data_IF_107387638713
#
_entry.id   IF_107387638713
#
_cell.length_a   1.000
_cell.length_b   1.000
_cell.length_c   1.000
_cell.angle_alpha   90.00
_cell.angle_beta   90.00
_cell.angle_gamma   90.00
#
_symmetry.space_group_name_H-M   'P 1'
#
loop_
_entity.id
_entity.type
_entity.pdbx_description
1 polymer ?
#
# COMPACT_ATOMS: atom_id res chain seq x y z
N UNK A 1 19.48 25.57 -10.00
CA UNK A 1 19.68 24.62 -8.40
C UNK A 1 18.51 24.40 -7.49
N UNK A 2 17.47 23.87 -7.61
CA UNK A 2 16.26 23.77 -6.36
C UNK A 2 16.53 23.19 -5.26
N UNK A 3 16.39 24.85 -4.03
CA UNK A 3 16.86 24.01 -2.67
C UNK A 3 16.17 23.26 -2.34
N UNK A 4 15.94 22.05 -2.51
CA UNK A 4 14.91 20.95 -1.47
C UNK A 4 14.73 21.42 -0.21
N UNK A 5 13.82 21.82 -0.05
CA UNK A 5 13.54 22.90 1.31
C UNK A 5 13.92 22.06 2.51
N UNK A 6 14.43 22.35 3.39
CA UNK A 6 14.54 21.52 4.78
C UNK A 6 13.47 20.61 5.49
N UNK A 7 12.55 21.49 5.42
CA UNK A 7 10.72 21.12 5.40
C UNK A 7 10.21 19.79 4.97
N UNK A 8 10.96 19.37 3.31
CA UNK A 8 10.67 18.40 2.55
C UNK A 8 11.16 17.10 3.33
N UNK A 9 12.45 16.78 3.49
CA UNK A 9 13.17 16.14 4.35
C UNK A 9 12.65 15.46 4.91
N UNK A 10 12.40 16.52 6.19
CA UNK A 10 11.96 15.87 7.83
C UNK A 10 10.74 15.58 7.05
N UNK A 11 9.94 15.95 6.29
CA UNK A 11 8.36 15.61 6.14
C UNK A 11 8.47 13.92 5.35
N UNK A 12 9.53 13.94 4.47
CA UNK A 12 9.62 12.50 4.07
C UNK A 12 10.16 11.65 5.00
N UNK A 13 11.13 11.84 6.16
CA UNK A 13 11.72 11.20 7.78
C UNK A 13 10.61 10.91 8.28
N UNK A 14 9.51 12.04 8.63
CA UNK A 14 8.34 11.63 9.51
C UNK A 14 7.34 10.53 8.80
N UNK A 15 7.53 10.96 7.79
CA UNK A 15 6.94 9.91 7.17
C UNK A 15 6.55 8.10 6.93
N UNK A 16 8.36 8.15 6.82
CA UNK A 16 8.77 7.42 6.63
C UNK A 16 8.94 6.89 8.27
N UNK A 17 8.98 6.91 9.20
CA UNK A 17 9.24 6.77 10.80
C UNK A 17 7.55 6.67 11.11
N UNK A 18 6.21 6.82 10.66
CA UNK A 18 5.17 6.69 10.92
C UNK A 18 4.68 5.55 10.12
N UNK A 19 4.92 5.11 8.72
CA UNK A 19 4.77 3.83 8.58
C UNK A 19 5.51 2.63 9.01
N UNK A 20 6.80 3.11 9.45
CA UNK A 20 7.65 1.88 10.35
C UNK A 20 6.69 1.49 11.30
N UNK A 21 5.98 2.81 12.00
CA UNK A 21 5.76 2.29 13.67
C UNK A 21 3.92 1.75 13.06
N UNK A 22 3.50 1.69 12.17
CA UNK A 22 2.14 1.10 11.76
C UNK A 22 2.68 -0.38 11.35
N UNK A 23 3.58 -0.42 10.83
CA UNK A 23 4.05 -2.03 10.96
C UNK A 23 4.84 -2.74 11.81
N UNK A 24 4.90 -1.79 12.80
CA UNK A 24 5.72 -2.81 14.35
C UNK A 24 4.08 -2.89 14.96
N UNK A 25 2.96 -1.99 14.74
CA UNK A 25 1.82 -2.11 15.45
C UNK A 25 0.85 -3.31 15.22
N UNK A 26 1.20 -3.42 13.78
CA UNK A 26 0.46 -4.33 12.39
C UNK A 26 1.42 -5.73 12.85
N UNK A 27 2.92 -5.95 13.22
CA UNK A 27 3.44 -7.02 13.30
C UNK A 27 3.15 -7.34 15.26
N UNK A 28 3.06 -6.79 15.93
CA UNK A 28 3.14 -7.01 17.03
C UNK A 28 1.40 -7.17 17.46
N UNK A 29 0.52 -6.55 16.93
CA UNK A 29 -0.99 -6.68 17.37
C UNK A 29 -1.67 -7.37 16.35
N UNK A 30 -2.18 -8.89 16.53
CA UNK A 30 -3.24 -9.54 16.15
C UNK A 30 -4.64 -8.39 16.06
N UNK A 31 -4.36 -7.55 14.87
CA UNK A 31 -5.20 -6.74 14.80
C UNK A 31 -6.70 -7.45 14.46
N UNK A 32 -7.86 -6.78 15.56
CA UNK A 32 -9.21 -7.43 15.63
C UNK A 32 -10.14 -6.13 15.66
N UNK A 33 -11.12 -6.44 14.78
CA UNK A 33 -12.69 -5.80 14.35
C UNK A 33 -12.23 -4.14 14.15
N UNK A 34 -12.74 -3.37 14.29
CA UNK A 34 -12.13 -2.08 14.16
C UNK A 34 -10.93 -1.49 13.99
N UNK A 35 -10.34 -1.31 14.79
CA UNK A 35 -9.00 -1.40 15.00
C UNK A 35 -8.16 -1.59 13.53
N UNK A 36 -8.48 -3.02 12.90
CA UNK A 36 -7.83 -3.38 11.28
C UNK A 36 -8.63 -2.48 10.29
N UNK A 37 -9.92 -1.73 10.43
CA UNK A 37 -10.39 -1.40 9.51
C UNK A 37 -9.65 0.37 9.85
N UNK A 38 -9.76 0.81 11.00
CA UNK A 38 -9.03 2.09 11.01
C UNK A 38 -7.73 1.86 10.55
N UNK A 39 -6.58 0.92 10.34
CA UNK A 39 -5.27 0.27 10.16
C UNK A 39 -5.31 0.84 8.63
N UNK A 40 -6.36 0.04 7.87
CA UNK A 40 -6.56 0.02 6.67
C UNK A 40 -6.91 1.14 6.23
N UNK A 41 -8.20 1.44 6.90
CA UNK A 41 -8.27 2.92 5.96
C UNK A 41 -6.65 4.50 6.22
N UNK A 42 -5.90 3.93 7.21
CA UNK A 42 -4.97 5.09 7.26
C UNK A 42 -3.70 4.29 6.16
N UNK A 43 -3.49 2.81 5.42
CA UNK A 43 -2.99 2.80 4.63
C UNK A 43 -3.18 3.28 3.41
N UNK A 44 -4.49 3.16 3.25
CA UNK A 44 -5.17 3.50 1.93
C UNK A 44 -5.02 4.98 1.64
N UNK A 45 -5.20 6.13 2.66
CA UNK A 45 -5.14 7.44 2.56
C UNK A 45 -3.31 7.40 2.46
N UNK A 46 -2.22 6.71 2.93
CA UNK A 46 -0.91 6.77 2.92
C UNK A 46 -0.50 6.66 1.37
N UNK A 47 -1.93 5.52 0.62
CA UNK A 47 -1.39 5.35 -0.83
C UNK A 47 -1.72 6.16 -1.85
N UNK A 48 -2.80 6.80 -0.95
CA UNK A 48 -3.73 7.74 -2.26
C UNK A 48 -2.79 9.21 -2.23
N UNK A 49 -2.42 9.38 -0.54
CA UNK A 49 -0.91 10.75 -0.83
C UNK A 49 -0.20 10.52 -1.39
N UNK A 50 0.75 9.19 -1.21
CA UNK A 50 2.00 8.79 -2.09
C UNK A 50 1.58 8.89 -3.98
N UNK A 51 0.52 8.40 -4.43
CA UNK A 51 0.21 8.50 -6.08
C UNK A 51 -0.01 10.25 -6.31
N UNK A 52 -0.67 10.73 -5.20
CA UNK A 52 -1.07 12.25 -5.46
C UNK A 52 -0.05 13.25 -5.63
N UNK A 53 1.37 12.88 -5.13
CA UNK A 53 2.77 13.57 -4.60
C UNK A 53 3.86 12.74 -6.29
N UNK A 54 2.98 11.19 -6.36
CA UNK A 54 3.98 11.09 -7.94
C UNK A 54 3.27 11.71 -9.15
N UNK A 55 1.97 11.89 -9.39
CA UNK A 55 1.37 12.58 -9.80
C UNK A 55 1.66 13.93 -9.79
N UNK A 56 2.08 14.96 -9.01
CA UNK A 56 2.13 15.97 -8.82
C UNK A 56 3.71 16.12 -9.76
N UNK A 57 4.53 15.24 -9.15
CA UNK A 57 6.23 15.53 -9.47
C UNK A 57 6.25 14.89 -11.04
N UNK A 58 5.51 14.16 -11.58
CA UNK A 58 5.38 13.81 -13.02
C UNK A 58 5.02 15.41 -13.88
N UNK A 59 5.27 15.77 -13.76
CA UNK A 59 4.52 17.33 -14.41
C UNK A 59 6.18 18.38 -14.53
N UNK A 60 7.40 17.59 -13.88
CA UNK A 60 8.82 18.11 -13.43
C UNK A 60 9.48 17.28 -14.18
N UNK A 61 9.26 15.54 -13.86
CA UNK A 61 10.35 14.81 -14.13
C UNK A 61 9.44 13.51 -14.95
N UNK A 62 9.97 12.54 -15.74
CA UNK A 62 9.69 11.80 -16.51
C UNK A 62 9.80 10.66 -15.14
N UNK A 63 8.47 10.10 -14.47
CA UNK A 63 8.42 8.65 -13.83
C UNK A 63 7.74 7.45 -14.85
N UNK A 64 8.70 6.70 -14.25
CA UNK A 64 8.08 4.98 -14.23
C UNK A 64 8.04 4.37 -13.15
N UNK A 65 6.72 4.03 -12.83
CA UNK A 65 6.14 2.95 -11.82
C UNK A 65 6.40 1.50 -12.39
N UNK A 66 7.80 1.14 -11.57
CA UNK A 66 7.73 -0.45 -11.60
C UNK A 66 7.23 -1.29 -10.60
N UNK A 67 7.10 -2.45 -11.12
CA UNK A 67 6.62 -3.00 -9.17
C UNK A 67 7.36 -2.82 -8.42
N UNK A 68 7.14 -1.90 -7.01
CA UNK A 68 7.83 -2.04 -5.61
C UNK A 68 8.90 -1.18 -6.26
N UNK A 69 8.74 -0.40 -7.33
CA UNK A 69 10.28 0.89 -7.00
C UNK A 69 9.64 1.40 -8.15
N UNK A 70 9.90 2.92 -7.95
CA UNK A 70 9.68 4.25 -8.74
C UNK A 70 10.70 4.67 -9.46
N UNK A 71 11.02 4.82 -10.85
CA UNK A 71 12.04 5.47 -11.11
C UNK A 71 12.15 7.09 -11.47
N UNK A 72 12.71 7.83 -10.95
CA UNK A 72 11.99 9.41 -11.26
C UNK A 72 13.59 9.78 -12.47
N UNK A 73 13.02 10.29 -13.58
CA UNK A 73 14.61 11.22 -13.90
C UNK A 73 14.50 12.31 -14.48
N UNK A 74 15.55 12.78 -14.43
CA UNK A 74 15.43 14.50 -15.19
C UNK A 74 16.85 15.04 -15.31
N UNK A 75 17.15 15.66 -16.22
CA UNK A 75 18.35 16.00 -17.07
C UNK A 75 19.93 15.08 -16.99
N UNK A 76 19.69 14.11 -17.25
CA UNK A 76 20.92 13.19 -17.31
C UNK A 76 21.15 12.37 -15.80
N UNK A 77 20.34 12.26 -15.25
CA UNK A 77 20.01 11.77 -13.43
C UNK A 77 18.93 11.31 -13.47
N UNK A 78 19.06 9.76 -12.94
CA UNK A 78 17.51 8.63 -12.51
C UNK A 78 18.00 8.75 -11.01
N UNK A 79 16.86 8.86 -10.62
CA UNK A 79 16.46 8.31 -9.00
C UNK A 79 15.48 7.18 -9.03
N UNK A 80 16.21 6.05 -8.26
CA UNK A 80 15.39 4.76 -7.87
C UNK A 80 15.20 4.27 -6.27
N UNK A 81 13.79 4.65 -6.12
CA UNK A 81 13.09 4.25 -4.33
C UNK A 81 12.17 3.55 -4.53
N UNK A 82 11.55 2.94 -3.03
CA UNK A 82 10.41 2.11 -3.04
C UNK A 82 9.64 2.94 -3.35
N UNK A 83 8.32 1.74 -4.00
CA UNK A 83 6.72 2.35 -3.75
C UNK A 83 6.34 1.88 -2.73
N UNK A 84 5.95 3.39 -2.17
CA UNK A 84 5.50 3.00 -0.63
C UNK A 84 3.50 2.92 -0.48
N UNK A 85 3.12 2.79 -2.37
CA UNK A 85 1.90 2.80 -2.31
C UNK A 85 1.89 1.13 -2.50
N UNK A 86 2.67 0.90 -3.48
CA UNK A 86 2.92 -0.47 -3.84
C UNK A 86 3.05 -1.83 -2.27
N UNK A 87 3.80 -1.35 -1.51
CA UNK A 87 3.92 -1.72 -0.38
C UNK A 87 2.56 -1.82 0.44
N UNK A 88 1.92 -0.53 0.80
CA UNK A 88 1.29 -0.17 1.42
C UNK A 88 -0.25 -1.29 1.04
N UNK A 89 -0.20 -1.31 -0.10
CA UNK A 89 -1.21 -2.50 -0.21
C UNK A 89 -0.99 -3.96 -0.23
N UNK A 90 -0.14 -4.25 -0.19
CA UNK A 90 0.90 -5.46 -0.10
C UNK A 90 0.71 -5.68 1.48
N UNK A 91 1.27 -4.90 2.44
CA UNK A 91 0.91 -4.91 3.64
C UNK A 91 -1.01 -5.25 4.13
N UNK A 92 -1.65 -4.45 3.17
CA UNK A 92 -3.15 -4.49 3.27
C UNK A 92 -3.63 -5.71 3.00
N UNK A 93 -3.29 -6.55 1.88
CA UNK A 93 -3.91 -8.13 1.49
C UNK A 93 -3.59 -8.85 2.55
N UNK A 94 -1.80 -8.85 2.89
CA UNK A 94 -1.37 -9.72 4.35
C UNK A 94 -2.21 -9.37 5.90
N UNK A 95 -2.36 -8.02 6.01
CA UNK A 95 -3.93 -8.04 7.34
C UNK A 95 -5.01 -8.21 7.15
N UNK A 96 -5.42 -8.61 5.55
CA UNK A 96 -6.71 -9.50 5.67
C UNK A 96 -6.50 -10.57 4.93
N UNK A 97 -5.34 -11.72 5.54
CA UNK A 97 -5.22 -12.74 4.50
C UNK A 97 -6.56 -14.06 5.43
N UNK A 98 -6.31 -13.70 6.19
CA UNK A 98 -7.13 -15.05 7.63
C UNK A 98 -8.73 -15.04 6.70
N UNK A 99 -8.98 -13.67 6.23
CA UNK A 99 -10.40 -13.21 6.04
C UNK A 99 -10.89 -13.52 4.93
N UNK A 100 -9.81 -12.55 3.85
CA UNK A 100 -9.69 -13.57 2.47
C UNK A 100 -9.89 -15.03 2.28
N UNK A 101 -8.85 -15.65 2.79
CA UNK A 101 -9.05 -17.03 2.99
C UNK A 101 -10.00 -17.75 3.66
N UNK A 102 -11.41 -17.54 4.42
CA UNK A 102 -11.95 -17.86 5.16
C UNK A 102 -13.44 -17.51 4.34
N UNK A 103 -13.27 -15.99 3.45
CA UNK A 103 -14.53 -15.90 2.69
C UNK A 103 -14.58 -16.49 1.41
N UNK A 104 -13.45 -16.92 0.60
CA UNK A 104 -12.71 -18.27 -0.37
C UNK A 104 -13.28 -19.06 0.13
N UNK A 105 -13.01 -19.25 0.98
CA UNK A 105 -13.64 -21.13 1.32
C UNK A 105 -15.20 -21.23 1.39
N UNK A 106 -15.67 -20.35 1.95
CA UNK A 106 -16.99 -19.86 2.48
C UNK A 106 -17.94 -19.73 0.85
N UNK A 107 -17.49 -18.96 -0.01
CA UNK A 107 -17.53 -19.14 -1.00
C UNK A 107 -17.65 -20.05 -2.28
N UNK A 108 -16.07 -20.98 -2.45
CA UNK A 108 -16.49 -22.07 -2.84
C UNK A 108 -16.87 -23.49 -2.41
N UNK A 109 -17.50 -23.42 -1.03
CA UNK A 109 -17.94 -24.17 -0.78
C UNK A 109 -19.95 -24.46 -0.73
N UNK A 110 -20.19 -22.81 -1.74
CA UNK A 110 -21.50 -22.73 -1.57
C UNK A 110 -21.72 -23.09 -3.11
N UNK A 111 -20.40 -22.73 -3.96
CA UNK A 111 -20.65 -23.32 -5.14
C UNK A 111 -20.47 -24.68 -5.66
N UNK A 112 -20.08 -25.80 -5.05
CA UNK A 112 -19.64 -26.98 -4.83
C UNK A 112 -21.02 -27.34 -4.57
N UNK A 113 -21.42 -26.84 -4.15
CA UNK A 113 -23.45 -27.45 -3.08
C UNK A 113 -24.63 -26.76 -4.52
N UNK A 114 -24.09 -26.01 -5.26
CA UNK A 114 -25.17 -25.40 -6.09
C UNK A 114 -25.08 -26.16 -7.05
N UNK A 115 -23.82 -26.99 -7.85
CA UNK A 115 -23.34 -27.34 -9.01
C UNK A 115 -24.28 -29.27 -8.37
N UNK A 116 -24.08 -29.18 -7.43
CA UNK A 116 -25.04 -30.75 -6.68
C UNK A 116 -26.21 -30.79 -6.92
N UNK A 117 -26.98 -29.31 -6.70
CA UNK A 117 -28.77 -29.41 -6.60
C UNK A 117 -29.33 -29.28 -7.82
N UNK A 118 -28.46 -28.72 -8.74
CA UNK A 118 -28.66 -28.74 -10.61
C UNK A 118 -28.45 -29.76 -11.16
N UNK A 119 -28.18 -30.90 -10.58
CA UNK A 119 -27.95 -32.51 -11.06
C UNK A 119 -28.85 -33.52 -11.12
N UNK A 120 -29.57 -33.51 -9.83
CA UNK A 120 -30.51 -34.58 -9.64
C UNK A 120 -31.83 -34.13 -10.74
#
# INVERSE_FOLDING_TARGET
MLSISWQEILLGRLIALSIAALLVIIAFFNVKGLVKVFVSCLFLLIAMAHYAILVFTASYADILVLPLIVVESSRGHSVFYIDYGQLSALLLVLLWRSEVKSSLKTLLKRDVRGARVGSN
#
